data_IF_712571709095
#
_entry.id   IF_712571709095
#
_cell.length_a   1.000
_cell.length_b   1.000
_cell.length_c   1.000
_cell.angle_alpha   90.00
_cell.angle_beta   90.00
_cell.angle_gamma   90.00
#
_symmetry.space_group_name_H-M   'P 1'
#
loop_
_entity.id
_entity.type
_entity.pdbx_description
1 polymer ?
#
# COMPACT_ATOMS: atom_id res chain seq x y z
N UNK A 1 9.73 36.69 43.40
CA UNK A 1 9.00 36.86 41.60
C UNK A 1 9.69 36.03 40.89
N UNK A 2 11.11 36.25 40.14
CA UNK A 2 11.98 35.75 39.40
C UNK A 2 11.58 34.28 39.14
N UNK A 3 11.81 33.23 40.04
CA UNK A 3 11.59 31.86 40.09
C UNK A 3 9.87 31.43 39.30
N UNK A 4 8.96 32.07 39.65
CA UNK A 4 7.76 31.73 38.81
C UNK A 4 8.20 31.95 37.90
N UNK A 5 8.36 32.96 37.24
CA UNK A 5 8.72 33.16 35.69
C UNK A 5 9.45 31.66 35.17
N UNK A 6 10.45 31.82 35.77
CA UNK A 6 11.31 30.94 34.79
C UNK A 6 10.25 29.03 34.88
N UNK A 7 9.87 28.77 36.03
CA UNK A 7 8.75 27.31 36.01
C UNK A 7 7.98 28.12 34.87
N UNK A 8 7.21 29.05 35.04
CA UNK A 8 6.41 28.96 33.88
C UNK A 8 6.45 29.39 31.97
N UNK A 9 8.00 29.55 32.05
CA UNK A 9 8.39 29.70 30.84
C UNK A 9 8.69 28.07 30.38
N UNK A 10 9.51 27.49 30.85
CA UNK A 10 9.67 26.23 30.85
C UNK A 10 8.75 25.24 30.75
N UNK A 11 7.35 25.25 31.32
CA UNK A 11 6.06 24.48 31.15
C UNK A 11 5.65 24.88 29.49
N UNK A 12 5.96 25.67 29.26
CA UNK A 12 5.50 26.52 28.29
C UNK A 12 6.40 26.40 26.69
N UNK A 13 7.24 26.52 26.96
CA UNK A 13 8.22 25.14 25.98
C UNK A 13 8.12 23.56 25.74
N UNK A 14 7.82 23.00 27.25
CA UNK A 14 7.43 21.71 27.06
C UNK A 14 6.22 21.53 26.23
N UNK A 15 5.22 22.46 26.29
CA UNK A 15 3.94 22.32 26.03
C UNK A 15 4.11 22.22 24.15
N UNK A 16 4.55 23.47 23.80
CA UNK A 16 5.21 23.75 22.76
C UNK A 16 5.93 22.09 21.73
N UNK A 17 6.85 21.91 22.51
CA UNK A 17 7.30 20.86 21.89
C UNK A 17 6.19 19.53 21.79
N UNK A 18 5.00 19.03 22.88
CA UNK A 18 4.55 18.29 22.50
C UNK A 18 3.21 18.14 21.39
N UNK A 19 2.98 19.40 21.48
CA UNK A 19 1.94 19.75 20.13
C UNK A 19 2.52 19.45 18.66
N UNK A 20 3.67 19.57 17.99
CA UNK A 20 4.03 19.19 17.08
C UNK A 20 4.40 17.68 16.56
N UNK A 21 3.74 17.34 17.77
CA UNK A 21 3.82 15.44 17.53
C UNK A 21 2.83 15.20 16.41
N UNK A 22 1.53 15.43 15.97
CA UNK A 22 0.49 15.21 15.80
C UNK A 22 1.09 14.90 14.15
N UNK A 23 1.47 14.20 13.95
CA UNK A 23 1.92 13.96 12.39
C UNK A 23 0.60 13.16 11.57
N UNK A 24 -0.41 14.11 10.85
CA UNK A 24 -1.67 13.85 9.78
C UNK A 24 -0.86 12.58 8.80
N UNK A 25 -0.78 11.73 8.67
CA UNK A 25 -0.88 10.79 7.40
C UNK A 25 -1.24 11.83 6.21
N UNK A 26 -0.07 11.75 5.49
CA UNK A 26 -0.60 12.35 4.30
C UNK A 26 -0.73 11.51 3.15
N UNK A 27 -1.98 12.00 3.01
CA UNK A 27 -2.81 11.77 1.86
C UNK A 27 -2.67 12.15 0.42
N UNK A 28 -2.04 11.35 -0.21
CA UNK A 28 -1.59 11.58 -1.98
C UNK A 28 -3.07 11.04 -2.67
N UNK A 29 -2.96 12.18 -4.01
CA UNK A 29 -4.03 11.94 -4.82
C UNK A 29 -3.32 11.75 -6.24
N UNK A 30 -2.96 11.14 -6.92
CA UNK A 30 -2.92 10.95 -8.08
C UNK A 30 -3.64 10.48 -9.04
N UNK A 31 -3.54 10.81 -10.45
CA UNK A 31 -3.60 10.07 -11.70
C UNK A 31 -3.49 8.79 -11.87
N UNK A 32 -2.22 8.41 -11.40
CA UNK A 32 -1.90 7.41 -11.81
C UNK A 32 -0.49 6.82 -11.19
N UNK A 33 -0.40 5.87 -10.09
CA UNK A 33 0.63 5.56 -9.34
C UNK A 33 0.96 4.38 -9.69
N UNK A 34 2.74 3.71 -10.27
CA UNK A 34 3.20 2.54 -10.16
C UNK A 34 3.07 1.84 -9.06
N UNK A 35 2.75 0.49 -8.84
CA UNK A 35 3.07 0.01 -7.71
C UNK A 35 3.51 -1.38 -7.65
N UNK A 36 3.92 -2.28 -6.83
CA UNK A 36 4.22 -3.61 -6.69
C UNK A 36 3.22 -3.92 -5.86
N UNK A 37 2.28 -5.42 -6.28
CA UNK A 37 1.61 -6.01 -5.61
C UNK A 37 2.21 -6.98 -4.64
N UNK A 38 2.42 -7.54 -3.41
CA UNK A 38 3.16 -8.56 -2.64
C UNK A 38 1.62 -9.54 -2.56
N UNK A 39 2.00 -10.58 -3.06
CA UNK A 39 0.72 -11.87 -2.99
C UNK A 39 1.71 -12.82 -2.32
N UNK A 40 0.38 -13.68 -1.34
CA UNK A 40 1.32 -14.96 -0.91
C UNK A 40 1.46 -15.67 -1.58
N UNK A 41 2.18 -16.67 -2.02
CA UNK A 41 2.26 -17.95 -2.88
C UNK A 41 1.55 -18.67 -2.40
N UNK A 42 0.85 -19.24 -1.25
CA UNK A 42 -0.03 -20.18 -1.20
C UNK A 42 -1.30 -19.80 -0.80
N UNK A 43 -1.69 -18.81 -0.98
CA UNK A 43 -3.35 -18.01 -0.66
C UNK A 43 -3.66 -17.45 -1.88
N UNK A 44 -3.08 -16.82 -2.79
CA UNK A 44 -3.25 -15.85 -4.10
C UNK A 44 -3.70 -14.24 -3.10
N UNK A 45 -3.33 -14.60 -1.71
CA UNK A 45 -4.26 -12.75 -1.53
C UNK A 45 -2.69 -12.06 -1.68
N UNK A 46 -3.70 -10.74 -2.00
CA UNK A 46 -2.52 -9.52 -1.59
C UNK A 46 -2.57 -9.09 -0.32
N UNK A 47 -1.32 -8.96 0.43
CA UNK A 47 -0.75 -8.89 1.58
C UNK A 47 -0.27 -7.55 1.49
N UNK A 48 0.23 -6.86 0.75
CA UNK A 48 0.91 -5.46 0.94
C UNK A 48 0.89 -4.50 -0.76
N UNK A 49 0.76 -3.74 -0.70
CA UNK A 49 0.96 -2.45 -1.79
C UNK A 49 1.72 -1.87 -1.68
N UNK A 50 2.93 -1.68 -2.29
CA UNK A 50 4.16 -0.78 -2.34
C UNK A 50 4.45 -0.12 -3.34
N UNK A 51 5.46 0.94 -3.21
CA UNK A 51 5.69 1.93 -4.80
C UNK A 51 6.52 1.57 -5.12
N UNK A 52 6.36 1.70 -6.61
CA UNK A 52 7.32 0.78 -7.62
C UNK A 52 8.80 0.99 -7.25
N UNK A 53 9.16 2.81 -6.94
CA UNK A 53 9.91 3.72 -7.09
C UNK A 53 10.90 2.70 -5.56
N UNK A 54 9.80 2.41 -4.77
CA UNK A 54 10.62 2.07 -3.23
C UNK A 54 11.14 0.86 -3.05
N UNK A 55 10.58 -0.48 -4.43
CA UNK A 55 10.51 -1.16 -4.54
C UNK A 55 11.80 -1.52 -5.18
N UNK A 56 12.17 -0.60 -6.07
CA UNK A 56 13.38 -1.05 -7.03
C UNK A 56 15.08 -0.71 -6.24
N UNK A 57 14.43 0.49 -4.94
CA UNK A 57 15.44 0.61 -4.04
C UNK A 57 16.10 -0.33 -2.76
N UNK A 58 15.45 -1.04 -2.76
CA UNK A 58 15.26 -2.24 -1.96
C UNK A 58 16.42 -3.42 -2.79
N UNK A 59 17.64 -3.96 -1.70
CA UNK A 59 18.57 -4.68 -2.23
C UNK A 59 17.67 -6.43 -2.17
N UNK A 60 18.25 -6.89 -3.09
CA UNK A 60 17.29 -8.47 -3.98
C UNK A 60 17.65 -8.95 -2.90
N UNK A 61 18.35 -9.33 -1.52
CA UNK A 61 19.00 -10.01 -0.30
C UNK A 61 17.68 -9.48 0.66
N UNK A 62 17.33 -7.98 0.88
CA UNK A 62 16.49 -7.60 1.44
C UNK A 62 14.70 -8.11 1.24
N UNK A 63 14.50 -8.08 0.09
CA UNK A 63 13.64 -8.30 -0.49
C UNK A 63 13.06 -10.06 -0.05
N UNK A 64 14.27 -10.50 -0.49
CA UNK A 64 14.10 -12.11 -0.31
C UNK A 64 13.89 -12.49 1.01
N UNK A 65 15.02 -12.14 2.55
CA UNK A 65 14.28 -12.11 3.56
C UNK A 65 12.56 -11.87 3.63
N UNK A 66 12.41 -10.52 3.42
CA UNK A 66 11.11 -9.88 3.66
C UNK A 66 10.17 -10.87 3.39
N UNK A 67 10.00 -11.14 1.83
CA UNK A 67 8.86 -11.58 0.89
C UNK A 67 9.20 -13.00 0.61
N UNK A 68 10.29 -13.93 0.81
CA UNK A 68 11.06 -15.09 0.41
C UNK A 68 9.55 -16.16 -0.01
N UNK A 69 8.29 -15.69 0.14
CA UNK A 69 7.29 -16.80 0.03
C UNK A 69 6.53 -16.03 -1.11
N UNK A 70 6.83 -14.99 -1.39
CA UNK A 70 5.67 -14.07 -2.42
C UNK A 70 5.98 -13.81 -3.46
N UNK A 71 5.35 -13.49 -4.51
CA UNK A 71 4.46 -13.24 -5.60
C UNK A 71 4.60 -11.79 -6.02
N UNK A 72 5.12 -10.91 -7.06
CA UNK A 72 5.27 -9.63 -7.05
C UNK A 72 4.50 -9.37 -8.44
N UNK A 73 3.55 -8.63 -8.68
CA UNK A 73 2.62 -8.05 -9.82
C UNK A 73 2.76 -6.78 -9.86
N UNK A 74 3.48 -6.02 -11.08
CA UNK A 74 2.95 -4.82 -11.83
C UNK A 74 1.99 -4.27 -11.37
N UNK A 75 1.14 -3.31 -11.08
CA UNK A 75 0.08 -2.21 -10.90
C UNK A 75 0.26 -0.80 -11.18
N UNK A 76 -0.73 -0.53 -11.72
CA UNK A 76 -1.35 0.95 -11.39
C UNK A 76 -2.34 1.19 -10.23
N UNK A 77 -2.21 2.06 -9.29
CA UNK A 77 -3.17 2.66 -8.22
C UNK A 77 -3.58 4.13 -9.08
N UNK A 78 -5.03 4.57 -8.87
CA UNK A 78 -5.22 5.76 -9.72
C UNK A 78 -7.00 6.25 -8.25
N UNK A 79 -6.25 6.90 -7.67
CA UNK A 79 -7.16 7.63 -6.60
C UNK A 79 -6.71 8.22 -5.45
N UNK A 80 -6.74 8.37 -4.35
CA UNK A 80 -6.81 8.50 -2.91
C UNK A 80 -5.73 7.55 -2.50
N UNK A 81 -4.58 7.91 -1.94
CA UNK A 81 -3.79 6.71 -0.95
C UNK A 81 -3.29 7.38 0.30
N UNK A 82 -3.01 6.55 1.25
CA UNK A 82 -1.64 6.87 2.25
C UNK A 82 -0.93 6.30 2.47
N UNK A 83 0.66 6.12 3.04
CA UNK A 83 1.48 5.61 3.45
C UNK A 83 1.98 4.95 4.54
N UNK A 84 1.69 3.95 5.17
CA UNK A 84 1.68 3.36 6.10
C UNK A 84 3.66 2.75 6.68
N UNK A 85 4.42 2.98 6.75
CA UNK A 85 5.35 2.41 6.91
C UNK A 85 6.41 2.04 5.63
N UNK A 86 5.52 2.14 4.36
CA UNK A 86 6.07 1.82 3.18
C UNK A 86 4.91 0.95 2.82
N UNK A 87 3.90 0.43 2.98
CA UNK A 87 2.94 0.24 2.94
C UNK A 87 1.74 1.10 2.15
N UNK A 88 1.23 1.42 0.97
CA UNK A 88 0.40 1.76 0.41
C UNK A 88 -0.84 1.41 1.22
N UNK A 89 -2.17 2.21 1.94
CA UNK A 89 -3.78 1.56 1.88
C UNK A 89 -4.11 3.37 1.02
N UNK A 90 -4.86 2.07 0.07
CA UNK A 90 -5.91 2.58 -0.97
C UNK A 90 -7.00 3.40 0.14
N UNK A 91 -7.22 4.66 -0.41
CA UNK A 91 -8.11 5.38 -0.09
C UNK A 91 -9.79 4.50 -0.59
N UNK A 92 -10.51 5.32 -0.40
CA UNK A 92 -11.99 5.04 -0.72
C UNK A 92 -12.27 5.21 -2.36
N UNK A 93 -13.03 4.32 -2.82
CA UNK A 93 -12.99 4.47 -4.79
C UNK A 93 -11.97 4.87 -5.47
N UNK A 94 -10.65 3.86 -5.01
CA UNK A 94 -9.21 4.12 -5.56
C UNK A 94 -9.30 2.65 -6.50
N UNK A 95 -9.01 2.92 -7.29
CA UNK A 95 -8.93 1.73 -8.39
C UNK A 95 -7.58 1.01 -8.52
N UNK A 96 -7.28 -0.50 -9.00
CA UNK A 96 -6.06 -0.34 -8.48
C UNK A 96 -6.63 -1.60 -9.73
N UNK A 97 -5.55 -1.25 -11.00
CA UNK A 97 -4.92 -2.45 -12.02
C UNK A 97 -3.70 -3.26 -11.59
N UNK A 98 -3.94 -4.43 -12.17
CA UNK A 98 -3.22 -5.46 -11.81
C UNK A 98 -2.48 -6.26 -13.07
N UNK A 99 -1.39 -5.84 -13.58
CA UNK A 99 -0.86 -6.91 -14.52
C UNK A 99 -0.70 -8.28 -14.19
N UNK A 100 -1.52 -9.60 -14.71
CA UNK A 100 -1.25 -10.26 -14.06
C UNK A 100 -0.26 -11.22 -15.33
N UNK A 101 0.01 -10.59 -16.21
CA UNK A 101 0.61 -10.96 -16.91
C UNK A 101 2.01 -10.14 -17.02
N UNK A 102 2.60 -9.45 -16.23
CA UNK A 102 4.00 -8.72 -16.06
C UNK A 102 4.53 -9.12 -14.36
N UNK A 103 4.35 -9.95 -14.28
CA UNK A 103 5.39 -10.22 -12.57
C UNK A 103 6.66 -10.25 -12.68
N UNK A 104 7.36 -9.77 -11.48
CA UNK A 104 8.57 -9.66 -10.93
C UNK A 104 8.86 -10.37 -10.21
N UNK A 105 10.17 -11.49 -10.81
CA UNK A 105 10.87 -12.69 -10.37
C UNK A 105 11.40 -12.95 -9.20
N UNK A 106 11.31 -14.60 -8.17
CA UNK A 106 12.09 -15.06 -8.88
C UNK A 106 11.29 -16.37 -8.94
N UNK A 107 10.14 -16.57 -8.78
CA UNK A 107 9.18 -17.88 -8.94
C UNK A 107 7.86 -18.09 -9.91
N UNK A 108 8.01 -18.85 -10.93
CA UNK A 108 7.29 -19.31 -11.42
C UNK A 108 6.03 -19.94 -11.09
N UNK A 109 4.81 -19.24 -10.68
CA UNK A 109 3.26 -19.02 -10.49
C UNK A 109 2.54 -18.05 -11.01
N UNK A 110 2.29 -18.02 -12.30
CA UNK A 110 0.82 -16.69 -12.99
C UNK A 110 0.05 -16.89 -11.47
N UNK A 111 -0.32 -15.27 -11.21
CA UNK A 111 -1.58 -15.15 -10.76
C UNK A 111 -2.77 -16.04 -11.11
N UNK A 112 -3.56 -16.83 -10.60
CA UNK A 112 -4.84 -17.44 -11.07
C UNK A 112 -5.98 -16.78 -11.18
N UNK A 113 -5.97 -15.49 -12.34
CA UNK A 113 -7.01 -14.75 -12.49
C UNK A 113 -8.17 -15.79 -13.15
N UNK A 114 -8.04 -16.71 -13.60
CA UNK A 114 -8.77 -17.42 -14.40
C UNK A 114 -10.17 -18.10 -13.68
N UNK A 115 -10.86 -17.58 -12.18
CA UNK A 115 -11.41 -18.19 -11.29
C UNK A 115 -12.19 -16.93 -10.85
N UNK A 116 -11.98 -15.38 -10.91
CA UNK A 116 -11.90 -14.27 -10.83
C UNK A 116 -13.04 -13.65 -11.54
N UNK A 117 -14.23 -13.44 -11.34
CA UNK A 117 -15.27 -13.11 -12.09
C UNK A 117 -15.42 -11.34 -11.48
N UNK A 118 -16.17 -10.69 -12.80
CA UNK A 118 -16.73 -8.89 -12.15
C UNK A 118 -17.56 -9.42 -10.72
N UNK A 119 -17.80 -8.86 -9.83
CA UNK A 119 -18.25 -9.08 -8.69
C UNK A 119 -17.82 -9.59 -7.47
N UNK A 120 -16.74 -10.23 -7.97
CA UNK A 120 -16.02 -10.88 -6.36
C UNK A 120 -15.42 -9.96 -5.58
N UNK A 121 -15.25 -10.38 -4.70
CA UNK A 121 -14.85 -9.37 -3.04
C UNK A 121 -13.84 -10.16 -3.21
N UNK A 122 -12.35 -8.83 -2.67
CA UNK A 122 -11.13 -8.97 -2.74
C UNK A 122 -10.33 -8.13 -1.31
N UNK A 123 -9.59 -8.92 -0.90
CA UNK A 123 -9.21 -8.05 0.49
C UNK A 123 -7.81 -7.71 -0.11
N UNK A 124 -7.50 -6.24 0.12
CA UNK A 124 -5.76 -5.38 -0.42
C UNK A 124 -5.32 -4.82 0.84
N UNK A 125 -4.60 -5.89 1.12
CA UNK A 125 -4.22 -5.90 2.69
C UNK A 125 -5.64 -5.80 3.58
N UNK A 126 -5.69 -4.41 4.31
CA UNK A 126 -6.61 -4.46 5.67
C UNK A 126 -7.85 -3.74 4.28
N UNK A 127 -7.29 -3.30 3.28
CA UNK A 127 -8.69 -2.56 2.62
C UNK A 127 -9.67 -3.58 1.64
N UNK A 128 -11.09 -3.57 2.04
CA UNK A 128 -11.87 -4.58 0.83
C UNK A 128 -11.57 -3.71 -0.16
N UNK A 129 -11.81 -4.52 -1.22
CA UNK A 129 -12.05 -3.94 -3.00
C UNK A 129 -12.72 -5.20 -3.86
N UNK A 130 -13.40 -4.24 -4.45
CA UNK A 130 -14.66 -5.43 -5.48
C UNK A 130 -14.13 -5.63 -6.84
N UNK A 131 -13.83 -6.69 -7.88
CA UNK A 131 -13.71 -6.74 -9.42
C UNK A 131 -14.56 -6.24 -9.95
N UNK A 132 -14.24 -5.28 -11.11
CA UNK A 132 -15.14 -4.64 -11.65
C UNK A 132 -15.23 -5.14 -13.32
N UNK A 133 -13.40 -5.52 -13.34
CA UNK A 133 -13.16 -6.03 -14.62
C UNK A 133 -12.08 -7.03 -14.38
N UNK A 134 -11.98 -8.14 -15.39
CA UNK A 134 -11.11 -9.46 -15.28
C UNK A 134 -11.29 -9.16 -16.93
N UNK A 135 -9.81 -8.97 -17.77
CA UNK A 135 -9.69 -9.28 -18.73
C UNK A 135 -7.79 -9.94 -18.94
N UNK A 136 -7.95 -10.81 -20.36
CA UNK A 136 -6.34 -11.44 -20.18
C UNK A 136 -5.39 -10.50 -19.89
N UNK A 137 -4.52 -10.65 -19.03
CA UNK A 137 -3.32 -9.85 -18.39
C UNK A 137 -3.96 -8.24 -17.61
N UNK A 138 -5.20 -8.59 -17.19
CA UNK A 138 -5.30 -7.14 -16.39
C UNK A 138 -6.80 -7.79 -15.43
N UNK A 139 -6.78 -7.81 -14.45
CA UNK A 139 -7.74 -7.29 -13.00
C UNK A 139 -7.60 -5.73 -12.77
N UNK A 140 -9.00 -5.53 -12.57
CA UNK A 140 -9.21 -4.02 -12.41
C UNK A 140 -10.17 -4.44 -11.15
N UNK A 141 -9.50 -3.77 -9.84
CA UNK A 141 -10.73 -3.82 -8.34
C UNK A 141 -10.63 -2.28 -8.62
N UNK A 142 -11.44 -2.18 -7.80
CA UNK A 142 -11.99 -0.85 -6.95
C UNK A 142 -12.50 -0.98 -5.33
N UNK A 143 -11.92 -0.17 -4.99
CA UNK A 143 -12.03 -0.47 -3.28
C UNK A 143 -13.38 0.53 -3.03
N UNK A 144 -14.07 -0.15 -1.87
CA UNK A 144 -15.63 0.36 -1.46
C UNK A 144 -15.14 1.19 -0.05
N UNK A 145 -14.60 0.51 0.85
CA UNK A 145 -14.20 1.08 2.22
C UNK A 145 -13.04 0.60 3.16
N UNK A 146 -12.00 0.98 3.32
CA UNK A 146 -11.46 1.09 4.52
C UNK A 146 -11.77 0.33 5.79
#
# INVERSE_FOLDING_TARGET
MQLLDLRLKILLVTAIVLCSGICFGQERITKETKVILVVDNKSDVVEHIVLLANFQKTEEKQLMKNYGHHKFFLGLLKGSYHLNKNTIVPGKNTTVVIYTDKQFSPIEEFFQSENISPGDEFNLGETKAKVIANKKGELVIKTQKP
#
